data_IF_940523080357
#
_entry.id   IF_940523080357
#
_cell.length_a   1.000
_cell.length_b   1.000
_cell.length_c   1.000
_cell.angle_alpha   90.00
_cell.angle_beta   90.00
_cell.angle_gamma   90.00
#
_symmetry.space_group_name_H-M   'P 1'
#
loop_
_entity.id
_entity.type
_entity.pdbx_description
1 polymer ?
#
# COMPACT_ATOMS: atom_id res chain seq x y z
N UNK A 1 -11.12 8.27 86.08
CA UNK A 1 -9.79 7.42 85.47
C UNK A 1 -10.35 7.50 83.87
N UNK A 2 -10.08 8.45 82.59
CA UNK A 2 -10.41 7.58 81.19
C UNK A 2 -10.15 6.53 81.21
N UNK A 3 -10.88 6.09 80.58
CA UNK A 3 -11.09 4.54 79.47
C UNK A 3 -10.05 4.59 78.42
N UNK A 4 -9.04 3.69 78.28
CA UNK A 4 -8.64 4.12 76.68
C UNK A 4 -9.17 3.61 75.68
N UNK A 5 -8.84 4.43 74.61
CA UNK A 5 -9.48 4.23 73.38
C UNK A 5 -9.70 2.61 73.25
N UNK A 6 -10.65 1.48 72.92
CA UNK A 6 -11.31 0.92 72.62
C UNK A 6 -11.08 0.53 70.75
N UNK A 7 -10.61 -0.73 69.84
CA UNK A 7 -10.81 -0.78 68.75
C UNK A 7 -11.98 -2.36 68.63
N UNK A 8 -12.41 -2.30 67.76
CA UNK A 8 -13.70 -2.83 68.35
C UNK A 8 -13.93 -3.37 66.67
N UNK A 9 -14.40 -5.15 66.40
CA UNK A 9 -14.66 -5.09 65.33
C UNK A 9 -16.37 -4.88 65.70
N UNK A 10 -17.20 -5.06 63.96
CA UNK A 10 -18.49 -4.82 63.98
C UNK A 10 -18.91 -5.26 62.54
N UNK A 11 -19.77 -5.51 62.08
CA UNK A 11 -20.90 -5.92 60.61
C UNK A 11 -21.52 -4.48 60.05
N UNK A 12 -21.47 -3.93 59.01
CA UNK A 12 -21.57 -2.77 58.37
C UNK A 12 -23.13 -3.39 58.61
N UNK A 13 -23.88 -2.65 58.69
CA UNK A 13 -25.56 -2.66 58.51
C UNK A 13 -26.41 -1.88 57.67
N UNK A 14 -25.63 -1.31 57.61
CA UNK A 14 -26.15 0.62 56.40
C UNK A 14 -25.10 1.03 56.24
N UNK A 15 -25.23 1.57 54.73
CA UNK A 15 -24.10 2.34 54.25
C UNK A 15 -24.85 3.92 53.52
N UNK A 16 -24.58 4.84 53.46
CA UNK A 16 -24.74 6.05 52.92
C UNK A 16 -24.10 6.58 52.26
N UNK A 17 -23.90 5.93 50.81
CA UNK A 17 -22.71 6.46 49.42
C UNK A 17 -22.76 7.86 49.80
N UNK A 18 -23.51 8.98 49.68
CA UNK A 18 -23.40 10.41 49.46
C UNK A 18 -22.70 10.76 50.42
N UNK A 19 -23.15 10.71 51.40
CA UNK A 19 -22.57 10.97 52.69
C UNK A 19 -21.47 10.54 52.95
N UNK A 20 -20.96 9.29 52.46
CA UNK A 20 -19.63 8.57 52.52
C UNK A 20 -19.68 8.29 54.21
N UNK A 21 -20.72 7.77 55.36
CA UNK A 21 -21.07 7.60 56.36
C UNK A 21 -21.73 5.74 55.78
N UNK A 22 -21.55 5.25 57.42
CA UNK A 22 -22.17 3.61 57.14
C UNK A 22 -22.25 3.48 58.80
N UNK A 23 -23.23 2.76 59.34
CA UNK A 23 -23.75 2.03 60.43
C UNK A 23 -22.56 0.84 60.85
N UNK A 24 -22.22 0.83 61.84
CA UNK A 24 -21.72 -1.00 62.47
C UNK A 24 -22.21 -1.35 63.49
N UNK A 25 -22.87 -2.44 63.60
CA UNK A 25 -23.18 -2.96 64.73
C UNK A 25 -22.45 -4.27 65.03
N UNK A 26 -22.31 -3.90 66.56
CA UNK A 26 -21.34 -5.21 67.36
C UNK A 26 -22.41 -5.89 67.36
N UNK A 27 -21.10 -6.93 68.17
CA UNK A 27 -21.74 -8.31 69.00
C UNK A 27 -22.83 -8.07 70.18
N UNK A 28 -22.49 -6.91 70.81
CA UNK A 28 -23.65 -6.47 71.90
C UNK A 28 -24.81 -6.12 71.09
N UNK A 29 -25.32 -5.72 70.23
CA UNK A 29 -26.36 -4.97 69.80
C UNK A 29 -26.03 -3.54 69.05
N UNK A 30 -24.76 -3.28 70.07
CA UNK A 30 -24.86 -1.84 69.92
C UNK A 30 -24.12 -1.42 68.31
N UNK A 31 -25.04 -0.18 67.78
CA UNK A 31 -24.79 0.18 66.28
C UNK A 31 -24.21 1.95 66.69
N UNK A 32 -23.01 2.36 65.95
CA UNK A 32 -22.39 3.03 65.88
C UNK A 32 -22.41 4.07 64.08
N UNK A 33 -22.11 4.83 64.25
CA UNK A 33 -22.10 5.59 62.76
C UNK A 33 -20.86 6.16 62.63
N UNK A 34 -20.10 5.26 61.58
CA UNK A 34 -18.81 5.56 61.29
C UNK A 34 -18.83 6.57 59.84
N UNK A 35 -17.37 7.25 59.82
CA UNK A 35 -17.19 8.22 58.13
C UNK A 35 -16.08 7.03 57.93
N UNK A 36 -16.22 7.12 56.30
CA UNK A 36 -15.29 6.29 56.04
C UNK A 36 -13.80 7.36 56.07
N UNK A 37 -12.95 6.71 56.48
CA UNK A 37 -11.32 6.83 56.53
C UNK A 37 -10.69 6.90 55.19
N UNK A 38 -10.74 8.03 54.82
CA UNK A 38 -9.90 8.30 53.28
C UNK A 38 -8.16 8.29 53.93
N UNK A 39 -7.94 7.30 53.21
CA UNK A 39 -6.11 7.13 53.28
C UNK A 39 -5.81 8.04 52.17
N UNK A 40 -4.90 8.79 52.33
CA UNK A 40 -3.93 9.73 51.36
C UNK A 40 -5.01 10.37 50.51
N UNK A 41 -6.11 11.55 51.19
CA UNK A 41 -6.40 12.68 50.36
C UNK A 41 -7.33 12.21 49.15
N UNK A 42 -8.20 11.05 48.81
CA UNK A 42 -8.81 10.97 47.53
C UNK A 42 -8.63 9.52 47.54
N UNK A 43 -8.46 8.67 48.16
CA UNK A 43 -8.69 7.20 47.76
C UNK A 43 -9.68 6.47 49.07
N UNK A 44 -10.87 6.46 48.50
CA UNK A 44 -11.96 5.46 49.30
C UNK A 44 -12.64 4.63 48.65
N UNK A 45 -12.78 3.72 49.74
CA UNK A 45 -13.79 2.50 48.92
C UNK A 45 -14.71 2.22 49.91
N UNK A 46 -15.95 2.21 49.90
CA UNK A 46 -17.02 2.11 50.94
C UNK A 46 -17.51 0.66 51.31
N UNK A 47 -17.68 0.24 52.52
CA UNK A 47 -17.68 -0.83 53.01
C UNK A 47 -18.68 -1.60 52.50
N UNK A 48 -19.31 -2.75 52.25
CA UNK A 48 -20.64 -3.56 52.15
C UNK A 48 -21.14 -4.12 52.70
N UNK A 49 -22.67 -3.49 52.66
CA UNK A 49 -23.42 -4.49 53.83
C UNK A 49 -23.09 -5.94 54.26
N UNK A 50 -22.53 -5.91 55.33
CA UNK A 50 -22.48 -7.36 55.65
C UNK A 50 -20.91 -7.52 56.15
N UNK A 51 -20.04 -6.74 55.54
CA UNK A 51 -18.27 -6.55 55.67
C UNK A 51 -18.62 -6.63 57.51
N UNK A 52 -17.42 -6.75 57.72
CA UNK A 52 -16.40 -6.63 59.11
C UNK A 52 -15.51 -5.81 58.84
N UNK A 53 -15.73 -4.94 59.88
CA UNK A 53 -14.82 -3.41 60.06
C UNK A 53 -13.77 -3.66 61.67
N UNK A 54 -12.84 -3.03 61.51
CA UNK A 54 -12.52 -2.61 62.75
C UNK A 54 -12.95 -1.04 62.96
N UNK A 55 -13.19 -0.71 63.75
CA UNK A 55 -13.87 0.94 64.50
C UNK A 55 -13.13 1.09 65.72
N UNK A 56 -12.29 2.41 65.92
CA UNK A 56 -12.01 3.29 66.84
C UNK A 56 -12.84 3.65 67.95
N UNK A 57 -13.28 3.55 69.04
CA UNK A 57 -14.03 3.94 69.76
C UNK A 57 -13.29 4.47 71.05
N UNK A 58 -13.69 6.11 71.47
CA UNK A 58 -13.27 6.80 72.26
C UNK A 58 -14.03 5.78 73.76
N UNK A 59 -12.98 6.58 74.56
CA UNK A 59 -13.25 5.76 76.20
C UNK A 59 -14.73 6.04 76.68
N UNK A 60 -15.48 6.62 76.10
CA UNK A 60 -17.06 7.06 76.70
C UNK A 60 -17.63 6.66 75.44
N UNK A 61 -17.16 5.47 74.67
CA UNK A 61 -18.07 4.24 73.62
C UNK A 61 -18.24 4.76 72.19
N UNK A 62 -17.99 6.52 71.98
CA UNK A 62 -18.24 6.81 71.10
C UNK A 62 -17.22 6.95 69.39
N UNK A 63 -17.68 7.02 68.70
CA UNK A 63 -16.68 6.34 67.63
C UNK A 63 -15.29 7.74 67.29
N UNK A 64 -13.97 7.21 67.56
CA UNK A 64 -12.96 7.79 67.45
C UNK A 64 -13.02 8.63 66.03
N UNK A 65 -13.68 8.76 65.06
CA UNK A 65 -13.11 9.21 64.13
C UNK A 65 -12.84 8.60 62.92
N UNK A 66 -12.84 6.92 63.12
CA UNK A 66 -12.56 6.73 61.64
C UNK A 66 -12.19 4.93 62.30
N UNK A 67 -12.77 4.23 60.75
CA UNK A 67 -12.60 2.61 60.94
C UNK A 67 -11.25 2.50 60.48
N UNK A 68 -10.62 1.51 60.79
CA UNK A 68 -9.19 1.12 60.43
C UNK A 68 -9.40 0.32 59.46
N UNK A 69 -10.67 -0.26 58.49
CA UNK A 69 -10.19 -0.75 57.41
C UNK A 69 -11.43 -1.98 57.73
N UNK A 70 -11.62 -2.83 56.24
CA UNK A 70 -11.91 -4.28 56.59
C UNK A 70 -10.99 -4.93 57.02
N UNK A 71 -12.01 -6.25 57.94
CA UNK A 71 -11.07 -7.34 58.41
C UNK A 71 -11.29 -8.73 57.49
N UNK A 72 -10.47 -9.89 57.49
CA UNK A 72 -10.19 -10.68 56.33
C UNK A 72 -11.12 -11.65 57.45
N UNK A 73 -11.94 -12.54 57.24
CA UNK A 73 -12.72 -13.33 58.27
C UNK A 73 -13.38 -14.88 57.08
N UNK A 74 -13.35 -15.94 57.86
CA UNK A 74 -14.04 -16.95 57.28
C UNK A 74 -14.92 -16.76 56.06
N UNK A 75 -15.64 -15.65 55.97
CA UNK A 75 -16.90 -15.62 54.92
C UNK A 75 -15.96 -14.63 54.20
N UNK A 76 -15.27 -13.76 54.40
CA UNK A 76 -14.47 -12.73 53.51
C UNK A 76 -13.09 -12.86 53.21
N UNK A 77 -12.75 -13.84 52.64
CA UNK A 77 -11.07 -14.01 52.68
C UNK A 77 -10.41 -13.80 51.14
N UNK A 78 -9.21 -13.07 51.67
CA UNK A 78 -8.65 -12.97 50.80
C UNK A 78 -8.53 -14.36 48.79
N UNK A 79 -8.79 -13.60 47.82
CA UNK A 79 -8.71 -14.63 46.69
C UNK A 79 -7.76 -15.58 46.16
N UNK A 80 -6.41 -14.51 46.74
CA UNK A 80 -5.17 -14.96 46.89
C UNK A 80 -4.27 -14.60 47.93
N UNK A 81 -3.32 -15.26 48.63
CA UNK A 81 -2.60 -14.68 49.51
C UNK A 81 -1.32 -15.43 49.74
N UNK A 82 -0.04 -15.44 50.03
CA UNK A 82 1.11 -16.03 49.66
C UNK A 82 2.54 -14.78 50.15
N UNK A 83 3.33 -15.21 50.62
CA UNK A 83 4.48 -14.08 50.83
C UNK A 83 4.96 -13.43 49.88
N UNK A 84 4.97 -12.17 49.73
CA UNK A 84 5.19 -11.60 48.93
C UNK A 84 3.84 -10.85 47.86
N UNK A 85 2.83 -11.35 47.56
CA UNK A 85 1.73 -10.64 47.09
C UNK A 85 1.55 -9.39 47.73
N UNK A 86 1.45 -8.50 46.60
CA UNK A 86 0.64 -7.28 46.65
C UNK A 86 -0.82 -7.48 46.12
N UNK A 87 -1.93 -7.14 46.19
CA UNK A 87 -3.00 -6.99 46.13
C UNK A 87 -4.16 -5.84 46.33
N UNK A 88 -4.87 -5.28 45.58
CA UNK A 88 -5.85 -4.41 45.09
C UNK A 88 -7.09 -4.89 44.78
N UNK A 89 -8.01 -5.00 45.53
CA UNK A 89 -9.22 -5.13 44.85
C UNK A 89 -10.16 -3.96 44.54
N UNK A 90 -10.64 -3.48 43.40
CA UNK A 90 -11.50 -2.53 43.13
C UNK A 90 -13.16 -2.79 43.05
N UNK A 91 -13.17 -4.37 42.58
CA UNK A 91 -14.44 -4.96 42.27
C UNK A 91 -15.19 -5.20 43.61
N UNK A 92 -16.57 -5.47 43.42
CA UNK A 92 -17.15 -5.83 44.91
C UNK A 92 -17.23 -7.40 44.88
N UNK A 93 -16.94 -8.14 44.32
CA UNK A 93 -16.49 -9.27 43.80
C UNK A 93 -14.86 -9.29 43.70
N UNK A 94 -14.27 -10.33 44.90
CA UNK A 94 -13.28 -10.74 44.52
C UNK A 94 -12.90 -11.17 43.23
N UNK A 95 -11.55 -10.52 42.41
CA UNK A 95 -11.25 -10.94 40.73
C UNK A 95 -12.07 -9.95 39.82
N UNK A 96 -12.71 -9.23 39.92
CA UNK A 96 -13.71 -8.96 38.92
C UNK A 96 -13.09 -7.54 38.77
N UNK A 97 -11.70 -7.05 39.27
CA UNK A 97 -11.06 -5.85 38.81
C UNK A 97 -10.16 -5.38 40.36
N UNK A 98 -8.51 -5.48 39.81
CA UNK A 98 -7.70 -5.84 40.63
C UNK A 98 -6.14 -4.94 39.97
N UNK A 99 -5.57 -4.43 40.69
CA UNK A 99 -3.87 -4.50 40.99
C UNK A 99 -3.53 -5.48 41.54
N UNK A 100 -2.32 -6.42 41.05
CA UNK A 100 -1.25 -7.29 41.76
C UNK A 100 0.22 -7.13 41.35
N UNK A 101 0.58 -6.90 42.50
CA UNK A 101 2.05 -6.82 42.55
C UNK A 101 3.03 -8.32 42.40
N UNK A 102 3.33 -9.12 42.07
CA UNK A 102 4.11 -10.34 43.23
C UNK A 102 5.81 -9.72 43.12
N UNK A 103 6.15 -10.14 44.81
CA UNK A 103 7.82 -9.61 44.79
C UNK A 103 8.49 -10.93 44.17
N UNK A 104 8.25 -12.06 44.22
CA UNK A 104 8.89 -13.27 43.87
C UNK A 104 9.20 -13.20 41.99
N UNK A 105 8.42 -12.56 41.66
CA UNK A 105 8.17 -12.94 39.89
C UNK A 105 8.66 -11.36 39.25
N UNK A 106 8.61 -10.23 39.90
CA UNK A 106 8.82 -9.00 39.60
C UNK A 106 7.32 -8.21 38.94
N UNK A 107 6.42 -9.16 38.93
CA UNK A 107 4.82 -8.88 37.83
C UNK A 107 4.45 -8.16 38.41
N UNK A 108 3.63 -7.07 37.47
CA UNK A 108 2.83 -6.25 38.06
C UNK A 108 1.77 -6.40 36.88
N UNK A 109 0.53 -6.84 37.40
CA UNK A 109 -1.01 -7.39 36.41
C UNK A 109 -1.68 -6.04 37.05
N UNK A 110 -2.58 -5.63 36.03
CA UNK A 110 -3.94 -4.60 36.10
C UNK A 110 -4.96 -4.89 35.09
N UNK A 111 -5.76 -5.62 36.17
CA UNK A 111 -7.59 -5.96 35.18
C UNK A 111 -8.39 -5.72 35.26
N UNK A 112 -9.07 -5.75 34.81
CA UNK A 112 -10.58 -5.02 34.69
C UNK A 112 -11.48 -5.70 34.18
N UNK A 113 -12.74 -6.71 34.45
CA UNK A 113 -13.54 -7.61 33.61
C UNK A 113 -14.20 -6.16 32.38
N UNK A 114 -14.58 -5.19 32.64
CA UNK A 114 -15.47 -4.62 31.97
C UNK A 114 -14.53 -3.09 30.75
N UNK A 115 -14.55 -2.51 32.16
CA UNK A 115 -13.53 -1.29 31.18
C UNK A 115 -12.38 -0.74 31.88
N UNK A 116 -11.23 -0.25 31.22
CA UNK A 116 -10.40 0.62 31.73
C UNK A 116 -10.12 1.90 30.88
N UNK A 117 -10.34 2.72 31.72
CA UNK A 117 -10.02 4.27 30.92
C UNK A 117 -8.99 4.82 31.50
N UNK A 118 -7.56 5.21 31.00
CA UNK A 118 -6.97 6.30 31.29
C UNK A 118 -7.16 7.64 30.33
N UNK A 119 -7.44 8.87 31.71
CA UNK A 119 -7.42 10.09 30.69
C UNK A 119 -6.65 11.18 31.54
N UNK A 120 -5.97 11.98 30.61
CA UNK A 120 -4.99 12.68 31.41
C UNK A 120 -5.01 13.83 30.39
N UNK A 121 -4.79 15.18 31.03
CA UNK A 121 -4.94 16.40 30.30
C UNK A 121 -3.40 16.87 29.91
N UNK A 122 -2.73 16.00 30.11
CA UNK A 122 -1.46 16.53 29.55
C UNK A 122 -0.53 14.98 28.48
N UNK A 123 0.22 14.93 28.44
CA UNK A 123 0.87 13.71 28.28
C UNK A 123 1.17 12.32 28.72
N UNK A 124 0.79 11.46 28.49
CA UNK A 124 0.61 9.95 29.11
C UNK A 124 2.43 9.21 28.02
N UNK A 125 3.17 8.67 28.74
CA UNK A 125 4.01 8.29 28.43
C UNK A 125 4.26 6.54 29.04
N UNK A 126 4.57 5.55 28.15
CA UNK A 126 4.64 4.39 28.31
C UNK A 126 6.31 3.92 27.86
N UNK A 127 7.03 3.79 28.53
CA UNK A 127 8.58 3.28 28.43
C UNK A 127 8.52 1.61 28.95
N UNK A 128 9.03 0.51 28.06
CA UNK A 128 9.81 -0.52 28.31
C UNK A 128 10.57 -1.00 27.88
N UNK A 129 11.66 -1.73 28.79
CA UNK A 129 13.03 -1.63 27.98
C UNK A 129 12.98 -3.08 27.10
N UNK A 130 12.31 -4.23 27.56
CA UNK A 130 11.72 -5.23 26.41
C UNK A 130 10.65 -5.23 25.55
N UNK A 131 9.82 -6.05 25.28
CA UNK A 131 8.89 -6.12 24.53
C UNK A 131 7.44 -5.52 24.89
N UNK A 132 7.03 -4.78 23.78
CA UNK A 132 5.65 -4.17 24.60
C UNK A 132 4.72 -4.71 23.72
N UNK A 133 3.48 -5.73 24.07
CA UNK A 133 2.46 -6.09 23.43
C UNK A 133 0.80 -5.69 23.88
N UNK A 134 0.30 -5.14 22.99
CA UNK A 134 -1.24 -4.79 22.94
C UNK A 134 -2.22 -6.04 21.98
N UNK A 135 -2.56 -6.64 22.71
CA UNK A 135 -3.91 -7.44 22.14
C UNK A 135 -5.23 -7.31 22.16
N UNK A 136 -6.21 -7.09 21.30
CA UNK A 136 -7.27 -6.73 21.29
C UNK A 136 -8.53 -8.40 20.70
N UNK A 137 -9.25 -8.76 20.95
CA UNK A 137 -10.44 -9.74 20.27
C UNK A 137 -11.32 -8.76 19.64
N UNK A 138 -11.13 -7.65 19.73
CA UNK A 138 -12.09 -6.91 19.12
C UNK A 138 -11.11 -5.63 17.99
N UNK A 139 -11.85 -4.24 18.47
CA UNK A 139 -11.04 -3.01 17.48
C UNK A 139 -10.57 -2.62 18.38
N UNK A 140 -8.95 -2.38 17.56
CA UNK A 140 -7.96 -1.60 18.15
C UNK A 140 -7.73 0.04 17.18
N UNK A 141 -8.12 1.08 17.67
CA UNK A 141 -8.00 2.68 17.42
C UNK A 141 -6.82 3.53 17.96
N UNK A 142 -5.96 3.52 17.06
CA UNK A 142 -5.25 5.02 17.25
C UNK A 142 -5.69 6.10 16.14
N UNK A 143 -6.01 7.21 17.13
CA UNK A 143 -6.44 8.38 16.86
C UNK A 143 -6.11 9.81 17.63
N UNK A 144 -5.23 10.32 16.44
CA UNK A 144 -4.83 11.80 17.04
C UNK A 144 -5.92 12.59 16.19
N UNK A 145 -6.49 13.83 16.78
CA UNK A 145 -7.30 14.51 16.12
C UNK A 145 -6.97 16.08 16.21
N UNK A 146 -5.78 16.39 16.16
CA UNK A 146 -4.71 17.33 16.26
C UNK A 146 -3.61 17.42 16.04
N UNK A 147 -3.08 16.46 15.62
CA UNK A 147 -1.66 15.87 15.57
C UNK A 147 -1.80 14.79 14.54
N UNK A 148 -0.21 13.96 14.69
CA UNK A 148 0.21 13.16 13.71
C UNK A 148 -0.05 11.85 14.99
N UNK A 149 0.01 10.73 13.77
CA UNK A 149 0.66 9.43 14.87
C UNK A 149 1.89 9.16 14.24
N UNK A 150 3.06 8.76 14.81
CA UNK A 150 4.32 8.58 14.42
C UNK A 150 4.40 6.77 14.67
N UNK A 151 5.05 6.17 13.96
CA UNK A 151 5.63 4.80 13.81
C UNK A 151 6.89 4.42 13.75
N UNK A 152 8.12 4.35 14.85
CA UNK A 152 9.07 4.45 14.30
C UNK A 152 9.85 2.90 14.66
N UNK A 153 10.82 2.00 14.16
CA UNK A 153 11.23 0.90 14.38
C UNK A 153 12.55 1.28 14.28
N UNK A 154 13.93 0.91 14.56
CA UNK A 154 15.51 0.99 14.51
C UNK A 154 15.59 -0.29 13.56
N UNK A 155 14.84 -1.53 13.46
CA UNK A 155 14.95 -2.10 12.31
C UNK A 155 14.00 -2.77 11.19
N UNK A 156 12.64 -2.43 12.00
CA UNK A 156 10.99 -2.96 10.87
C UNK A 156 10.14 -2.80 11.70
N UNK A 157 9.50 -2.18 10.84
CA UNK A 157 7.94 -2.59 10.84
C UNK A 157 6.89 -2.72 10.46
N UNK A 158 5.72 -4.18 10.17
CA UNK A 158 5.57 -4.83 9.88
C UNK A 158 3.74 -4.56 9.98
N UNK A 159 2.87 -4.26 9.04
CA UNK A 159 1.59 -4.93 8.56
C UNK A 159 0.63 -5.74 7.94
N UNK A 160 0.28 -6.77 8.89
CA UNK A 160 -0.21 -7.90 8.17
C UNK A 160 -1.67 -7.93 8.48
N UNK A 161 -2.72 -8.05 7.30
CA UNK A 161 -3.75 -8.74 7.27
C UNK A 161 -4.72 -9.36 6.98
N UNK A 162 -5.34 -10.05 7.14
CA UNK A 162 -5.74 -11.59 6.83
C UNK A 162 -6.91 -11.67 5.31
N UNK A 163 -7.56 -10.45 5.79
CA UNK A 163 -8.06 -9.77 4.38
C UNK A 163 -8.00 -8.51 4.01
N UNK A 164 -7.60 -7.16 4.40
CA UNK A 164 -7.18 -6.20 3.96
C UNK A 164 -6.62 -4.79 4.63
N UNK A 165 -5.56 -3.98 4.19
CA UNK A 165 -4.92 -3.33 4.64
C UNK A 165 -5.54 -1.93 3.85
N UNK A 166 -6.04 -0.96 3.95
CA UNK A 166 -6.27 0.27 3.59
C UNK A 166 -5.84 1.54 4.10
N UNK A 167 -5.09 2.40 3.01
CA UNK A 167 -4.51 3.64 3.65
C UNK A 167 -5.17 4.57 2.70
N UNK A 168 -5.94 5.39 3.21
CA UNK A 168 -7.15 6.59 2.78
C UNK A 168 -5.72 8.06 3.50
N UNK A 169 -5.59 8.40 2.43
CA UNK A 169 -5.10 9.94 2.14
C UNK A 169 -5.74 11.36 1.52
N UNK A 170 -6.27 12.27 2.35
CA UNK A 170 -6.84 13.16 2.04
C UNK A 170 -5.78 14.12 0.67
N UNK A 171 -4.22 13.54 0.89
CA UNK A 171 -3.56 14.57 0.07
C UNK A 171 -2.77 14.15 -0.35
N UNK A 172 -1.70 13.34 -0.17
CA UNK A 172 -0.87 12.29 -0.70
C UNK A 172 -0.34 11.41 0.51
N UNK A 173 0.24 10.07 -0.18
CA UNK A 173 1.00 9.00 0.39
C UNK A 173 2.68 8.73 -0.18
N UNK A 174 2.98 9.46 0.91
CA UNK A 174 4.98 8.67 0.14
C UNK A 174 5.20 7.86 0.85
N UNK A 175 5.63 6.78 -0.08
CA UNK A 175 6.44 5.84 -0.09
C UNK A 175 7.61 5.92 -0.21
N UNK A 176 8.77 5.83 0.82
CA UNK A 176 10.25 6.01 0.83
C UNK A 176 11.09 5.11 1.11
N UNK A 177 12.09 4.10 0.25
CA UNK A 177 13.15 2.99 0.22
C UNK A 177 14.47 3.38 -0.08
N UNK A 178 15.05 3.33 0.79
CA UNK A 178 16.73 3.99 0.57
C UNK A 178 17.51 2.47 -0.54
N UNK A 179 16.60 1.38 -0.23
CA UNK A 179 17.83 0.45 -0.90
C UNK A 179 16.76 -0.20 -1.92
N UNK A 180 15.29 -0.55 -1.75
CA UNK A 180 14.49 -1.60 -2.47
C UNK A 180 12.99 -1.29 -2.06
N UNK A 181 12.46 -1.36 -3.27
CA UNK A 181 10.98 -1.98 -2.75
C UNK A 181 10.28 -2.65 -3.52
N UNK A 182 9.32 -3.09 -2.88
CA UNK A 182 8.68 -4.30 -4.05
C UNK A 182 7.35 -4.24 -3.57
N UNK A 183 6.88 -4.70 -4.61
CA UNK A 183 5.23 -4.60 -4.76
C UNK A 183 5.09 -6.08 -5.35
N UNK A 184 3.78 -6.44 -4.62
CA UNK A 184 3.86 -8.10 -5.45
C UNK A 184 2.62 -8.43 -4.81
N UNK A 185 1.67 -8.83 -6.13
CA UNK A 185 0.39 -9.67 -5.78
C UNK A 185 0.60 -10.77 -6.54
N UNK A 186 -0.48 -11.81 -5.63
CA UNK A 186 -0.37 -13.06 -5.95
C UNK A 186 -1.55 -12.79 -7.22
N UNK A 187 -2.37 -12.11 -7.51
CA UNK A 187 -3.40 -12.15 -8.83
C UNK A 187 -3.55 -10.18 -8.80
N UNK A 188 -4.58 -9.60 -9.31
CA UNK A 188 -4.66 -8.73 -9.36
C UNK A 188 -4.46 -7.48 -9.30
N UNK A 189 -3.13 -6.64 -9.84
CA UNK A 189 -3.15 -5.20 -9.76
C UNK A 189 -3.56 -4.38 -10.10
N UNK A 190 -4.14 -3.32 -9.41
CA UNK A 190 -5.12 -2.24 -10.32
C UNK A 190 -4.32 -1.19 -9.69
N UNK A 191 -3.68 0.18 -10.82
CA UNK A 191 -3.32 1.54 -10.99
C UNK A 191 -4.30 2.08 -11.58
N UNK A 192 -5.03 3.30 -10.73
CA UNK A 192 -5.93 4.43 -11.12
C UNK A 192 -5.29 5.60 -10.68
N UNK A 193 -5.14 6.45 -11.84
CA UNK A 193 -4.76 7.86 -11.99
C UNK A 193 -5.65 8.30 -12.30
N UNK A 194 -6.17 9.58 -11.99
CA UNK A 194 -7.20 10.70 -11.99
C UNK A 194 -6.94 11.99 -12.96
N UNK A 195 -5.25 12.01 -12.55
CA UNK A 195 -4.66 12.78 -12.92
C UNK A 195 -3.12 12.62 -14.30
N UNK A 196 -2.01 13.07 -13.65
CA UNK A 196 -0.32 12.87 -14.40
C UNK A 196 -0.27 11.65 -13.81
N UNK A 197 0.30 10.35 -14.06
CA UNK A 197 1.18 9.53 -13.99
C UNK A 197 2.59 10.10 -14.52
N UNK A 198 3.67 10.02 -13.24
CA UNK A 198 5.08 10.24 -14.26
C UNK A 198 5.67 9.27 -13.18
N UNK A 199 6.49 8.38 -13.95
CA UNK A 199 7.23 7.45 -13.77
C UNK A 199 8.83 7.87 -14.37
N UNK A 200 10.10 7.71 -13.43
CA UNK A 200 11.38 8.02 -13.87
C UNK A 200 12.03 7.26 -13.18
N UNK A 201 12.73 6.44 -14.20
CA UNK A 201 13.80 5.27 -13.82
C UNK A 201 15.59 6.02 -14.12
N UNK A 202 16.38 5.68 -13.43
CA UNK A 202 17.50 6.40 -13.74
C UNK A 202 18.94 5.28 -14.15
N UNK A 203 18.38 3.68 -14.24
CA UNK A 203 19.15 2.93 -14.39
C UNK A 203 18.30 2.04 -15.33
N UNK A 204 18.53 0.44 -15.60
CA UNK A 204 18.17 -0.29 -15.79
C UNK A 204 16.64 -0.13 -16.00
N UNK A 205 15.96 -0.51 -16.57
CA UNK A 205 14.31 -0.68 -16.47
C UNK A 205 13.70 -1.92 -17.48
N UNK A 206 13.20 -2.51 -16.67
CA UNK A 206 13.09 -3.79 -17.31
C UNK A 206 11.61 -4.32 -17.05
N UNK A 207 10.66 -5.13 -18.55
CA UNK A 207 9.12 -5.07 -18.38
C UNK A 207 9.12 -6.45 -18.71
N UNK A 208 8.82 -7.65 -18.28
CA UNK A 208 8.40 -8.74 -18.57
C UNK A 208 6.80 -9.17 -18.60
N UNK A 209 6.36 -9.30 -19.79
CA UNK A 209 5.30 -10.13 -19.39
C UNK A 209 5.13 -11.26 -20.59
N UNK A 210 3.98 -12.83 -19.61
CA UNK A 210 4.24 -13.70 -20.22
C UNK A 210 3.00 -13.99 -20.99
N UNK A 211 1.88 -13.38 -21.00
CA UNK A 211 0.69 -13.08 -21.17
C UNK A 211 0.34 -11.86 -22.20
N UNK A 212 -1.01 -11.94 -22.28
CA UNK A 212 -1.62 -10.89 -23.82
C UNK A 212 -1.29 -9.55 -22.92
N UNK A 213 -0.53 -8.42 -24.06
CA UNK A 213 -0.69 -7.16 -23.28
C UNK A 213 -1.24 -5.70 -24.37
N UNK A 214 -2.41 -5.33 -23.67
CA UNK A 214 -3.25 -4.25 -24.28
C UNK A 214 -2.74 -3.09 -23.81
N UNK A 215 -2.45 -2.38 -24.86
CA UNK A 215 -1.90 -0.47 -24.54
C UNK A 215 -3.48 -0.22 -25.72
N UNK A 216 -4.15 0.78 -24.75
CA UNK A 216 -5.19 1.57 -25.67
C UNK A 216 -4.25 3.40 -25.04
N UNK A 217 -4.18 4.19 -26.18
CA UNK A 217 -4.38 5.12 -25.97
C UNK A 217 -5.25 6.75 -26.86
N UNK A 218 -5.96 7.30 -26.15
CA UNK A 218 -7.19 7.68 -26.92
C UNK A 218 -6.58 9.03 -27.53
N UNK A 219 -5.36 9.53 -26.97
CA UNK A 219 -4.51 11.08 -27.39
C UNK A 219 -3.68 10.81 -28.14
N UNK A 220 -2.60 11.48 -28.00
CA UNK A 220 -1.73 11.73 -28.98
C UNK A 220 -0.06 10.73 -27.85
N UNK A 221 0.16 9.72 -28.55
CA UNK A 221 1.40 8.78 -28.05
C UNK A 221 2.54 9.63 -28.40
N UNK A 222 3.52 10.28 -27.99
CA UNK A 222 4.55 10.47 -28.50
C UNK A 222 6.15 9.58 -27.73
N UNK A 223 6.89 9.02 -28.02
CA UNK A 223 8.27 7.73 -27.84
C UNK A 223 9.01 8.67 -28.62
N UNK A 224 10.02 8.84 -27.72
CA UNK A 224 11.42 9.62 -27.80
C UNK A 224 12.52 8.57 -27.31
N UNK A 225 13.26 7.86 -28.49
CA UNK A 225 14.66 7.10 -27.78
C UNK A 225 15.55 8.22 -28.34
N UNK A 226 16.79 8.00 -27.66
CA UNK A 226 18.09 8.61 -27.97
C UNK A 226 19.48 7.68 -28.22
N UNK A 227 18.64 6.06 -27.74
CA UNK A 227 19.85 4.95 -28.42
C UNK A 227 19.22 4.05 -29.19
N UNK A 228 19.61 3.11 -29.58
CA UNK A 228 19.24 2.13 -30.33
C UNK A 228 18.22 1.26 -30.31
N UNK A 229 17.38 1.10 -31.21
CA UNK A 229 16.07 0.20 -31.11
C UNK A 229 15.99 -0.96 -31.98
N UNK A 230 15.95 -1.67 -30.78
CA UNK A 230 15.67 -3.55 -31.33
C UNK A 230 14.20 -4.01 -31.21
N UNK A 231 13.97 -4.01 -32.42
CA UNK A 231 12.34 -5.23 -31.90
C UNK A 231 12.45 -6.32 -32.64
N UNK A 232 12.50 -7.26 -31.77
CA UNK A 232 12.20 -8.72 -32.49
C UNK A 232 10.87 -9.70 -32.13
N UNK A 233 10.36 -9.71 -33.22
CA UNK A 233 9.22 -10.16 -32.91
C UNK A 233 8.71 -11.66 -33.95
N UNK A 234 8.48 -12.70 -33.13
CA UNK A 234 8.67 -14.52 -33.32
C UNK A 234 7.34 -14.75 -33.86
N UNK A 235 6.88 -13.62 -34.41
CA UNK A 235 5.20 -14.32 -34.94
C UNK A 235 4.74 -12.90 -36.15
N UNK A 236 3.35 -12.88 -35.70
CA UNK A 236 3.21 -11.56 -37.18
C UNK A 236 2.94 -9.92 -36.69
N UNK A 237 3.39 -9.57 -37.48
CA UNK A 237 3.09 -7.62 -37.35
C UNK A 237 2.21 -7.26 -38.02
N UNK A 238 0.95 -6.69 -37.79
CA UNK A 238 -0.07 -6.00 -37.97
C UNK A 238 0.09 -4.81 -37.90
N UNK A 239 -0.10 -3.62 -38.83
CA UNK A 239 -0.11 -2.53 -38.43
C UNK A 239 -1.40 -1.80 -39.15
N UNK A 240 -2.23 -1.45 -38.50
CA UNK A 240 -3.56 -0.50 -39.67
C UNK A 240 -3.28 1.06 -39.28
N UNK A 241 -3.23 1.91 -40.36
CA UNK A 241 -3.64 3.45 -39.77
C UNK A 241 -4.06 4.11 -40.72
N UNK A 242 -5.20 4.53 -40.01
CA UNK A 242 -6.28 5.54 -40.99
C UNK A 242 -5.86 6.50 -41.14
N UNK A 243 -4.49 7.25 -41.03
CA UNK A 243 -4.45 8.42 -41.13
C UNK A 243 -3.06 7.97 -41.90
N UNK A 244 -1.98 9.28 -42.06
CA UNK A 244 -1.02 9.59 -42.96
C UNK A 244 0.38 8.83 -42.89
N UNK A 245 1.38 8.26 -42.55
CA UNK A 245 2.48 7.87 -42.38
C UNK A 245 3.81 8.29 -42.80
N UNK A 246 4.08 8.63 -41.90
CA UNK A 246 5.69 9.92 -42.63
C UNK A 246 6.93 8.78 -41.14
N UNK A 247 8.08 8.72 -42.80
CA UNK A 247 9.39 8.07 -41.81
C UNK A 247 10.13 8.82 -42.32
N UNK A 248 11.21 9.14 -41.89
CA UNK A 248 12.60 9.60 -41.99
C UNK A 248 13.47 9.39 -41.64
N UNK A 249 14.59 8.91 -42.48
CA UNK A 249 16.01 8.38 -41.92
C UNK A 249 16.86 9.05 -42.25
N UNK A 250 17.78 9.62 -41.48
CA UNK A 250 18.90 10.37 -42.21
C UNK A 250 20.13 9.15 -42.94
N UNK A 251 19.94 8.04 -41.94
CA UNK A 251 21.30 6.80 -42.43
C UNK A 251 20.23 6.32 -43.30
N UNK A 252 21.12 5.00 -43.52
CA UNK A 252 20.51 3.84 -44.58
C UNK A 252 19.71 3.27 -43.94
N UNK A 253 18.53 2.80 -44.80
CA UNK A 253 17.29 2.15 -44.43
C UNK A 253 17.20 0.55 -45.61
N UNK A 254 17.99 -0.46 -44.55
CA UNK A 254 17.88 -2.41 -45.11
C UNK A 254 16.85 -2.90 -44.78
N UNK A 255 15.95 -3.17 -45.89
CA UNK A 255 14.71 -4.24 -45.83
C UNK A 255 15.58 -5.42 -46.73
N UNK A 256 15.20 -7.01 -45.34
CA UNK A 256 15.33 -7.99 -46.32
C UNK A 256 13.95 -8.90 -46.07
N UNK A 257 13.86 -9.52 -46.75
CA UNK A 257 12.59 -10.19 -46.88
C UNK A 257 12.53 -11.11 -47.76
N UNK A 258 12.51 -12.32 -47.01
CA UNK A 258 13.11 -14.24 -47.85
C UNK A 258 11.70 -14.59 -48.34
N UNK A 259 10.57 -14.22 -48.23
CA UNK A 259 9.35 -14.02 -48.32
C UNK A 259 9.00 -13.45 -49.64
N UNK A 260 7.73 -12.89 -50.36
CA UNK A 260 6.81 -12.29 -51.11
C UNK A 260 6.76 -11.02 -50.63
N UNK A 261 7.33 -9.70 -51.51
CA UNK A 261 6.23 -8.37 -50.69
C UNK A 261 5.86 -8.05 -52.02
N UNK A 262 4.03 -7.74 -51.40
CA UNK A 262 3.33 -7.41 -52.17
C UNK A 262 3.10 -5.91 -51.73
N UNK A 263 2.84 -5.13 -52.43
CA UNK A 263 2.05 -3.64 -52.45
C UNK A 263 1.32 -3.30 -53.15
N UNK A 264 -0.03 -2.87 -52.86
CA UNK A 264 -0.95 -2.50 -53.79
C UNK A 264 -1.14 -0.50 -53.52
N UNK A 265 -1.67 -0.19 -54.01
CA UNK A 265 -1.63 1.47 -54.41
C UNK A 265 -2.61 2.19 -55.02
N UNK A 266 -3.57 2.42 -54.69
CA UNK A 266 -5.00 3.21 -55.45
C UNK A 266 -4.31 4.36 -56.07
N UNK A 267 -3.52 5.20 -55.36
CA UNK A 267 -2.74 6.43 -55.91
C UNK A 267 -2.05 6.54 -56.51
N UNK A 268 -0.66 7.58 -56.93
CA UNK A 268 0.11 7.89 -57.10
C UNK A 268 1.76 7.66 -56.74
N UNK A 269 2.61 6.90 -57.24
CA UNK A 269 3.95 6.16 -56.47
C UNK A 269 4.95 7.81 -57.05
N UNK A 270 5.53 8.15 -55.92
CA UNK A 270 6.33 9.51 -56.49
C UNK A 270 7.77 9.08 -55.84
N UNK A 271 8.80 8.65 -56.76
CA UNK A 271 10.23 8.45 -55.78
C UNK A 271 11.10 9.42 -56.61
N UNK A 272 11.64 10.52 -56.12
CA UNK A 272 12.83 10.95 -55.89
C UNK A 272 13.95 10.48 -55.19
N UNK A 273 15.51 10.58 -56.41
CA UNK A 273 16.15 9.71 -55.75
C UNK A 273 17.37 10.30 -56.83
N UNK A 274 18.51 10.94 -56.00
CA UNK A 274 19.53 12.00 -56.26
C UNK A 274 21.07 10.97 -56.87
N UNK A 275 20.90 9.60 -56.08
CA UNK A 275 21.75 8.91 -56.79
C UNK A 275 20.96 7.79 -57.86
N UNK A 276 21.54 6.18 -57.89
CA UNK A 276 21.17 5.78 -58.79
C UNK A 276 19.88 4.72 -58.44
N UNK A 277 18.81 4.59 -59.40
CA UNK A 277 17.74 3.28 -58.98
C UNK A 277 17.88 2.38 -59.58
N UNK A 278 18.51 1.45 -59.19
CA UNK A 278 19.09 -0.13 -59.56
C UNK A 278 17.99 -1.31 -59.20
N UNK A 279 17.24 -2.23 -60.29
CA UNK A 279 16.74 -3.40 -59.99
C UNK A 279 17.09 -4.39 -60.20
N UNK A 280 17.52 -5.27 -59.29
CA UNK A 280 18.08 -6.58 -60.35
C UNK A 280 17.30 -7.82 -60.08
N UNK A 281 16.80 -8.66 -60.53
CA UNK A 281 16.14 -9.89 -60.72
C UNK A 281 16.53 -10.71 -61.80
N UNK A 282 16.87 -11.71 -61.12
CA UNK A 282 17.67 -12.68 -61.81
C UNK A 282 19.21 -12.15 -62.41
N UNK A 283 19.12 -12.41 -63.52
CA UNK A 283 20.29 -12.07 -64.66
C UNK A 283 19.98 -10.55 -65.48
N UNK A 284 18.55 -10.25 -64.97
CA UNK A 284 18.05 -8.75 -65.48
C UNK A 284 18.72 -7.80 -64.63
N UNK A 285 18.99 -6.45 -65.19
CA UNK A 285 19.39 -5.15 -64.35
C UNK A 285 18.42 -4.10 -64.98
N UNK A 286 18.20 -3.22 -64.30
CA UNK A 286 17.30 -1.89 -64.66
C UNK A 286 18.05 -0.67 -64.25
N UNK A 287 18.75 -0.15 -64.42
CA UNK A 287 19.69 1.19 -63.72
C UNK A 287 18.97 2.44 -64.24
N UNK A 288 18.37 3.12 -63.31
CA UNK A 288 17.96 4.96 -63.84
C UNK A 288 19.23 5.48 -63.10
N UNK A 289 20.31 5.96 -64.19
CA UNK A 289 21.54 6.80 -63.39
C UNK A 289 21.17 8.06 -63.19
N UNK A 290 21.86 8.82 -61.87
CA UNK A 290 22.18 10.12 -61.73
C UNK A 290 22.35 11.18 -63.38
N UNK A 291 23.21 10.54 -64.15
CA UNK A 291 23.43 11.04 -65.45
C UNK A 291 22.19 11.43 -66.55
N UNK A 292 21.41 10.60 -65.91
CA UNK A 292 19.59 11.04 -67.08
C UNK A 292 19.72 9.54 -67.66
N UNK A 293 20.67 8.12 -67.50
CA UNK A 293 20.45 7.52 -68.49
C UNK A 293 19.74 6.11 -67.67
N UNK A 294 18.79 5.58 -68.91
CA UNK A 294 18.43 4.53 -68.36
C UNK A 294 18.72 3.33 -69.18
N UNK A 295 19.49 2.37 -68.30
CA UNK A 295 19.65 0.84 -69.05
C UNK A 295 19.16 -0.12 -68.80
N UNK A 296 18.76 -0.70 -69.72
CA UNK A 296 18.20 -2.04 -69.75
C UNK A 296 19.32 -3.51 -69.93
N UNK A 297 19.91 -4.20 -69.08
CA UNK A 297 20.70 -5.10 -69.21
C UNK A 297 20.62 -6.61 -69.45
N UNK A 298 19.39 -7.75 -70.41
CA UNK A 298 19.46 -8.37 -69.98
C UNK A 298 19.41 -9.35 -70.73
N UNK A 299 19.33 -11.10 -71.16
CA UNK A 299 19.78 -11.71 -72.70
C UNK A 299 18.71 -11.63 -73.04
N UNK A 300 17.50 -11.15 -73.01
CA UNK A 300 16.34 -10.39 -74.15
C UNK A 300 15.66 -9.51 -73.76
N UNK A 301 15.25 -8.35 -74.45
CA UNK A 301 14.72 -7.52 -74.69
C UNK A 301 13.64 -7.41 -75.16
N UNK A 302 12.19 -7.86 -74.85
CA UNK A 302 11.11 -7.72 -75.53
C UNK A 302 10.15 -6.38 -75.69
N UNK A 303 10.14 -5.59 -76.19
CA UNK A 303 9.16 -4.40 -76.27
C UNK A 303 8.13 -4.83 -76.97
N UNK A 304 6.71 -5.01 -76.52
CA UNK A 304 5.32 -5.16 -76.87
C UNK A 304 4.60 -3.81 -76.52
N UNK A 305 4.02 -3.01 -78.02
CA UNK A 305 3.33 -2.27 -78.03
C UNK A 305 1.56 -2.46 -78.21
N UNK A 306 0.66 -2.86 -77.51
CA UNK A 306 -0.32 -3.19 -77.74
C UNK A 306 -1.68 -2.06 -79.32
N UNK A 307 -1.00 -1.03 -78.65
CA UNK A 307 -1.43 0.08 -79.55
C UNK A 307 -0.78 1.12 -79.62
N UNK A 308 0.12 1.58 -80.52
CA UNK A 308 1.50 2.48 -80.80
C UNK A 308 3.07 1.96 -81.03
N UNK A 309 3.84 2.99 -81.40
CA UNK A 309 4.99 2.67 -81.71
C UNK A 309 6.26 3.11 -80.84
N UNK A 310 7.34 1.97 -80.94
CA UNK A 310 8.68 2.40 -80.29
C UNK A 310 8.89 3.50 -80.90
N UNK A 311 9.52 4.91 -80.54
CA UNK A 311 9.98 5.63 -81.33
C UNK A 311 11.26 6.66 -80.35
N UNK A 312 12.20 6.71 -81.22
CA UNK A 312 13.54 7.22 -81.01
C UNK A 312 13.95 8.17 -81.40
N UNK A 313 14.18 9.50 -80.75
CA UNK A 313 14.26 10.74 -81.53
C UNK A 313 13.16 11.13 -81.87
N UNK A 314 11.98 10.81 -82.11
CA UNK A 314 10.99 10.68 -83.12
C UNK A 314 10.48 9.97 -84.07
N UNK A 315 11.42 9.34 -84.33
CA UNK A 315 11.67 8.68 -85.56
C UNK A 315 10.51 7.02 -84.82
N UNK A 316 9.78 6.34 -85.65
CA UNK A 316 8.72 5.44 -85.73
C UNK A 316 9.59 4.31 -86.32
N UNK A 317 10.29 3.21 -84.80
CA UNK A 317 11.34 2.31 -85.26
C UNK A 317 10.29 1.26 -86.26
N UNK A 318 9.10 0.93 -86.38
CA UNK A 318 7.78 0.23 -86.83
C UNK A 318 7.71 1.04 -88.07
N UNK A 319 7.27 1.92 -88.27
CA UNK A 319 6.83 2.65 -89.42
C UNK A 319 7.94 3.37 -90.43
N UNK A 320 9.17 3.67 -89.83
CA UNK A 320 10.29 4.68 -90.29
C UNK A 320 10.15 3.96 -91.82
N UNK A 321 10.25 4.82 -92.62
CA UNK A 321 10.74 5.19 -94.37
C UNK A 321 12.66 4.68 -94.24
N UNK A 322 12.81 4.46 -95.33
CA UNK A 322 14.21 4.39 -95.62
C UNK A 322 14.22 5.38 -97.24
N UNK A 323 15.51 6.07 -97.25
CA UNK A 323 15.34 7.15 -97.79
C UNK A 323 16.05 6.44 -99.34
N UNK A 324 16.61 5.45 -99.17
CA UNK A 324 17.59 5.10 -100.46
C UNK A 324 17.03 3.56 -100.91
N UNK A 325 16.33 3.64 -101.68
CA UNK A 325 15.61 2.60 -102.79
C UNK A 325 16.68 1.16 -103.01
N UNK A 326 17.56 0.89 -101.94
CA UNK A 326 18.42 -0.50 -102.18
C UNK A 326 18.42 -1.50 -101.15
N UNK A 327 17.71 -0.60 -100.00
CA UNK A 327 18.23 -1.60 -98.74
C UNK A 327 16.70 -2.63 -98.54
N UNK A 328 16.67 -3.82 -98.22
CA UNK A 328 15.71 -4.57 -98.41
C UNK A 328 15.21 -4.02 -96.74
N UNK A 329 13.37 -4.43 -96.94
CA UNK A 329 13.07 -4.79 -95.58
C UNK A 329 13.30 -5.44 -94.38
N UNK A 330 13.57 -4.89 -93.35
CA UNK A 330 14.07 -5.70 -91.88
C UNK A 330 13.11 -6.98 -92.30
N UNK A 331 14.07 -7.76 -92.20
CA UNK A 331 12.92 -9.20 -91.69
C UNK A 331 12.75 -9.45 -90.34
#
# INVERSE_FOLDING_TARGET
MAQAPQVRAGRVSKVDFKRGTYEVVFADRRSVSCQINAQSNGEYKMPEIGQVVSVSLNGNGTVAGATLGTIWNETNQPEEGYQGLYRKEYGRTAGDSYERYDANTGEYTQYCRSKTGRVCNGNIYDECKGGYTAVSGGNMTLRSTGGSVSITAASGAGITASKAVSIDAGTYVSLTAQAQMALESGSDMTVTVGGKRKMTVKGKDTETFTGEVKRTYDGKLTEKMNGDVAVNVQANVEREVNGDITHTATGDITQTVTGNVTQTITGDVTQTVTGNITLTVGGTTVTVSAGGDVSVTAPNVNIQCAAGDVTVNGISLVHHKHRDAGLGEPE
#
